data_IF_002715768187
#
_entry.id   IF_002715768187
#
_cell.length_a   1.000
_cell.length_b   1.000
_cell.length_c   1.000
_cell.angle_alpha   90.00
_cell.angle_beta   90.00
_cell.angle_gamma   90.00
#
_symmetry.space_group_name_H-M   'P 1'
#
loop_
_entity.id
_entity.type
_entity.pdbx_description
1 polymer ?
#
# COMPACT_ATOMS: atom_id res chain seq x y z
N UNK A 1 8.30 -37.29 16.97
CA UNK A 1 8.92 -37.31 18.09
C UNK A 1 10.15 -35.67 18.08
N UNK A 2 10.55 -35.71 16.91
CA UNK A 2 11.85 -34.41 17.32
C UNK A 2 11.06 -33.09 17.07
N UNK A 3 10.01 -32.70 16.87
CA UNK A 3 9.15 -31.60 16.61
C UNK A 3 9.08 -31.05 18.46
N UNK A 4 8.18 -32.00 18.90
CA UNK A 4 7.97 -32.01 20.82
C UNK A 4 9.04 -31.82 21.42
N UNK A 5 10.25 -31.90 20.69
CA UNK A 5 11.60 -32.31 21.63
C UNK A 5 12.41 -30.83 21.61
N UNK A 6 12.30 -30.28 20.14
CA UNK A 6 12.85 -28.80 19.82
C UNK A 6 11.59 -27.95 20.77
N UNK A 7 10.61 -28.13 20.46
CA UNK A 7 9.54 -26.79 21.31
C UNK A 7 10.03 -27.21 22.82
N UNK A 8 10.42 -28.17 23.34
CA UNK A 8 10.55 -28.70 24.67
C UNK A 8 11.92 -27.55 24.85
N UNK A 9 12.87 -27.78 24.00
CA UNK A 9 13.82 -27.20 24.63
C UNK A 9 13.99 -25.58 24.00
N UNK A 10 13.21 -25.19 22.98
CA UNK A 10 12.82 -23.40 22.77
C UNK A 10 12.06 -23.29 24.30
N UNK A 11 11.16 -23.72 24.55
CA UNK A 11 9.98 -23.59 26.00
C UNK A 11 11.01 -23.12 27.04
N UNK A 12 12.52 -24.21 27.45
CA UNK A 12 12.70 -24.02 28.57
C UNK A 12 13.88 -23.15 28.00
N UNK A 13 14.86 -23.04 26.88
CA UNK A 13 15.69 -21.63 26.72
C UNK A 13 14.73 -20.41 27.13
N UNK A 14 13.62 -20.43 26.73
CA UNK A 14 12.61 -18.94 27.13
C UNK A 14 12.12 -18.74 28.87
N UNK A 15 12.05 -19.71 28.96
CA UNK A 15 12.01 -19.94 30.60
C UNK A 15 13.28 -19.43 31.24
N UNK A 16 14.56 -20.08 31.13
CA UNK A 16 15.76 -19.20 31.53
C UNK A 16 16.06 -17.76 30.98
N UNK A 17 15.68 -17.23 29.93
CA UNK A 17 15.82 -15.75 29.55
C UNK A 17 14.56 -14.71 30.24
N UNK A 18 14.11 -15.24 30.89
CA UNK A 18 13.00 -14.70 31.64
C UNK A 18 12.90 -14.58 32.85
N UNK A 19 14.31 -15.03 34.13
CA UNK A 19 14.80 -15.06 34.96
C UNK A 19 15.24 -14.09 35.11
N UNK A 20 14.91 -13.26 36.28
CA UNK A 20 15.71 -12.01 36.99
C UNK A 20 17.35 -12.27 36.85
N UNK A 21 18.05 -13.42 36.87
CA UNK A 21 19.62 -13.22 37.03
C UNK A 21 19.74 -14.64 36.03
N UNK A 22 19.45 -14.65 34.51
CA UNK A 22 20.17 -15.78 33.75
C UNK A 22 21.21 -16.32 33.66
N UNK A 23 21.45 -17.66 33.59
CA UNK A 23 22.60 -17.85 32.84
C UNK A 23 22.97 -18.32 31.65
N UNK A 24 24.15 -17.64 30.93
CA UNK A 24 24.90 -17.42 29.97
C UNK A 24 24.85 -19.11 29.44
N UNK A 25 25.45 -19.84 30.33
CA UNK A 25 26.10 -21.24 30.08
C UNK A 25 24.89 -22.30 30.48
N UNK A 26 23.29 -22.02 30.91
CA UNK A 26 22.25 -22.72 30.61
C UNK A 26 21.78 -22.35 29.18
N UNK A 27 21.58 -21.08 28.85
CA UNK A 27 20.94 -20.62 27.44
C UNK A 27 21.76 -21.48 26.50
N UNK A 28 22.80 -21.59 26.90
CA UNK A 28 24.18 -21.95 25.34
C UNK A 28 23.77 -23.55 25.17
N UNK A 29 23.91 -24.17 26.50
CA UNK A 29 23.15 -25.73 26.48
C UNK A 29 21.97 -25.90 25.78
N UNK A 30 20.92 -24.95 26.34
CA UNK A 30 19.55 -25.49 25.33
C UNK A 30 19.06 -24.72 24.23
N UNK A 31 20.44 -23.59 23.69
CA UNK A 31 20.38 -23.22 22.38
C UNK A 31 21.19 -24.66 21.45
N UNK A 32 22.48 -25.49 22.24
CA UNK A 32 22.47 -26.15 21.38
C UNK A 32 21.95 -27.51 21.49
N UNK A 33 21.16 -28.23 22.28
CA UNK A 33 20.07 -28.65 22.10
C UNK A 33 18.76 -29.01 21.38
N UNK A 34 18.51 -27.46 20.95
CA UNK A 34 17.35 -26.97 20.31
C UNK A 34 18.24 -27.33 18.86
N UNK A 35 19.42 -26.73 18.84
CA UNK A 35 20.40 -26.63 17.19
C UNK A 35 20.32 -28.10 16.99
N UNK A 36 20.23 -29.28 17.21
CA UNK A 36 20.24 -30.73 16.73
C UNK A 36 19.58 -30.73 16.45
N UNK A 37 18.46 -31.09 17.15
CA UNK A 37 17.05 -31.22 16.82
C UNK A 37 16.45 -30.40 15.47
N UNK A 38 16.83 -28.73 15.26
CA UNK A 38 16.09 -28.21 14.26
C UNK A 38 16.69 -28.61 12.84
N UNK A 39 18.17 -29.21 12.92
CA UNK A 39 18.51 -29.69 11.80
C UNK A 39 17.64 -30.65 10.94
N UNK A 40 17.03 -31.37 11.51
CA UNK A 40 16.32 -32.48 11.35
C UNK A 40 14.91 -32.14 11.18
N UNK A 41 14.68 -31.07 11.55
CA UNK A 41 12.80 -30.86 10.76
C UNK A 41 12.84 -30.28 9.20
N UNK A 42 11.52 -30.44 8.92
CA UNK A 42 11.21 -30.15 7.55
C UNK A 42 10.68 -28.40 7.32
N UNK A 43 10.65 -27.97 6.31
CA UNK A 43 10.44 -26.59 6.35
C UNK A 43 9.22 -26.43 6.87
N UNK A 44 7.65 -27.33 6.87
CA UNK A 44 6.24 -27.25 7.18
C UNK A 44 6.27 -26.93 8.80
N UNK A 45 7.36 -28.32 8.99
CA UNK A 45 7.27 -28.37 10.54
C UNK A 45 7.72 -26.87 11.42
N UNK A 46 8.87 -26.46 10.91
CA UNK A 46 9.70 -25.10 10.94
C UNK A 46 8.86 -24.37 11.11
N UNK A 47 8.08 -23.63 10.37
CA UNK A 47 6.94 -22.66 10.12
C UNK A 47 5.39 -23.15 11.15
N UNK A 48 4.77 -24.07 11.31
CA UNK A 48 4.20 -24.82 12.18
C UNK A 48 4.40 -24.04 13.53
N UNK A 49 5.91 -24.41 14.21
CA UNK A 49 6.26 -24.52 15.94
C UNK A 49 6.72 -22.87 15.19
N UNK A 50 6.71 -22.23 14.39
CA UNK A 50 7.24 -20.03 14.72
C UNK A 50 8.48 -20.20 14.98
N UNK A 51 9.16 -21.05 14.51
CA UNK A 51 10.84 -21.19 15.24
C UNK A 51 11.62 -19.98 15.00
N UNK A 52 11.70 -19.14 13.64
CA UNK A 52 11.98 -17.79 13.18
C UNK A 52 11.50 -17.11 14.28
N UNK A 53 10.31 -16.74 14.43
CA UNK A 53 10.14 -15.78 15.52
C UNK A 53 9.99 -15.64 16.88
N UNK A 54 10.01 -17.38 17.16
CA UNK A 54 11.08 -17.55 18.93
C UNK A 54 12.10 -17.70 18.76
N UNK A 55 13.36 -17.47 17.53
CA UNK A 55 14.43 -17.44 17.79
C UNK A 55 15.05 -15.71 17.72
N UNK A 56 13.92 -15.02 17.31
CA UNK A 56 13.72 -13.75 17.05
C UNK A 56 13.87 -13.07 18.21
N UNK A 57 13.14 -13.54 19.15
CA UNK A 57 12.28 -13.18 20.50
C UNK A 57 14.06 -13.34 21.24
N UNK A 58 14.15 -14.74 21.16
CA UNK A 58 15.52 -14.68 21.63
C UNK A 58 16.97 -14.33 21.62
N UNK A 59 17.18 -13.51 20.56
CA UNK A 59 18.15 -12.85 20.18
C UNK A 59 18.01 -12.05 20.81
N UNK A 60 16.66 -11.10 20.94
CA UNK A 60 16.64 -9.38 21.63
C UNK A 60 16.81 -9.81 23.19
N UNK A 61 16.46 -11.01 23.67
CA UNK A 61 16.79 -10.96 25.22
C UNK A 61 18.30 -10.74 25.55
N UNK A 62 18.75 -12.26 24.80
CA UNK A 62 20.16 -12.61 24.87
C UNK A 62 21.10 -11.14 24.59
N UNK A 63 20.35 -10.46 23.80
CA UNK A 63 21.41 -9.04 23.60
C UNK A 63 21.20 -7.47 24.51
N UNK A 64 20.10 -8.25 25.57
CA UNK A 64 19.67 -6.93 26.74
C UNK A 64 20.26 -7.66 27.89
N UNK A 65 20.57 -9.40 27.86
CA UNK A 65 21.69 -10.24 29.20
C UNK A 65 23.02 -9.54 29.18
N UNK A 66 23.04 -9.85 27.43
CA UNK A 66 24.96 -8.70 27.39
C UNK A 66 25.05 -7.80 27.71
N UNK A 67 24.07 -6.97 27.96
CA UNK A 67 24.67 -5.44 28.13
C UNK A 67 24.66 -5.48 29.94
N UNK A 68 24.31 -6.28 31.01
CA UNK A 68 23.86 -6.04 32.12
C UNK A 68 24.66 -7.13 33.03
N UNK A 69 25.31 -7.69 32.18
CA UNK A 69 26.22 -9.05 32.89
C UNK A 69 27.38 -8.77 32.99
N UNK A 70 27.83 -9.06 33.86
CA UNK A 70 29.91 -9.23 33.70
C UNK A 70 30.24 -10.56 32.83
N UNK A 71 29.42 -11.43 32.82
CA UNK A 71 29.71 -12.62 31.87
C UNK A 71 29.25 -11.84 29.72
N UNK A 72 30.04 -11.13 30.00
CA UNK A 72 30.10 -10.35 28.53
C UNK A 72 29.78 -11.65 27.09
N UNK A 73 31.20 -12.41 27.76
CA UNK A 73 31.65 -13.15 26.84
C UNK A 73 30.43 -14.62 26.08
N UNK A 74 30.22 -15.10 27.38
CA UNK A 74 29.76 -16.38 27.59
C UNK A 74 28.17 -15.90 26.65
N UNK A 75 28.06 -14.94 27.07
CA UNK A 75 26.41 -13.84 25.96
C UNK A 75 26.92 -13.80 24.70
N UNK A 76 27.68 -13.35 24.20
CA UNK A 76 28.72 -13.02 22.80
C UNK A 76 28.89 -14.76 22.41
N UNK A 77 28.97 -15.35 22.82
CA UNK A 77 28.86 -17.15 22.35
C UNK A 77 27.47 -17.62 22.16
N UNK A 78 26.39 -17.55 23.38
CA UNK A 78 25.29 -17.51 22.79
C UNK A 78 24.29 -16.72 21.96
N UNK A 79 24.87 -15.38 21.55
CA UNK A 79 24.06 -14.97 20.29
C UNK A 79 24.88 -15.50 19.05
N UNK A 80 26.04 -16.02 19.16
CA UNK A 80 26.88 -16.57 17.98
C UNK A 80 25.74 -17.99 17.47
N UNK A 81 25.59 -18.76 18.22
CA UNK A 81 24.74 -19.97 18.28
C UNK A 81 23.41 -19.28 18.27
N UNK A 82 22.64 -18.43 18.24
CA UNK A 82 21.21 -18.13 18.05
C UNK A 82 21.39 -17.55 16.38
N UNK A 83 21.81 -17.02 16.49
CA UNK A 83 22.47 -16.30 15.12
C UNK A 83 22.84 -17.69 13.90
N UNK A 84 23.42 -18.57 13.94
CA UNK A 84 23.86 -19.24 13.02
C UNK A 84 22.67 -20.31 13.00
N UNK A 85 21.51 -20.75 14.04
CA UNK A 85 20.81 -21.10 14.01
C UNK A 85 19.46 -20.45 12.75
N UNK A 86 19.14 -19.35 13.40
CA UNK A 86 18.46 -18.36 12.55
C UNK A 86 19.30 -18.95 11.04
N UNK A 87 20.21 -18.31 10.44
CA UNK A 87 20.93 -19.11 9.71
C UNK A 87 20.18 -20.01 8.79
N UNK A 88 20.24 -21.22 9.44
CA UNK A 88 20.15 -22.44 8.85
C UNK A 88 18.77 -22.75 8.47
N UNK A 89 17.80 -22.41 9.61
CA UNK A 89 16.67 -22.24 9.13
C UNK A 89 16.19 -22.00 7.95
N UNK A 90 16.85 -20.44 7.09
CA UNK A 90 16.62 -19.72 6.67
C UNK A 90 17.15 -20.37 5.28
N UNK A 91 18.12 -21.18 5.59
CA UNK A 91 18.96 -21.89 4.31
C UNK A 91 18.09 -23.47 4.15
N UNK A 92 17.29 -23.58 4.57
CA UNK A 92 16.85 -25.17 4.83
C UNK A 92 15.56 -24.30 3.86
N UNK A 93 14.84 -23.00 4.08
CA UNK A 93 13.78 -22.89 3.28
C UNK A 93 14.19 -22.40 1.60
N UNK A 94 15.85 -22.10 0.83
CA UNK A 94 16.31 -21.92 0.15
C UNK A 94 16.05 -23.34 -0.65
N UNK A 95 16.62 -24.64 0.27
CA UNK A 95 16.85 -25.31 -0.64
C UNK A 95 15.03 -25.82 -1.11
N UNK A 96 14.45 -25.70 -0.25
CA UNK A 96 12.85 -26.81 -0.78
C UNK A 96 12.54 -25.88 -1.87
N UNK A 97 12.46 -24.03 -2.16
CA UNK A 97 12.54 -23.29 -2.78
C UNK A 97 13.29 -23.67 -4.22
N UNK A 98 14.51 -24.14 -4.50
CA UNK A 98 15.25 -24.48 -5.49
C UNK A 98 14.83 -25.79 -6.28
N UNK A 99 14.55 -26.49 -5.02
CA UNK A 99 14.12 -28.27 -5.77
C UNK A 99 12.84 -28.15 -6.28
N UNK A 100 11.96 -26.91 -6.32
CA UNK A 100 10.30 -26.37 -6.73
C UNK A 100 10.74 -25.65 -7.81
N UNK A 101 12.33 -25.33 -7.82
CA UNK A 101 12.62 -24.94 -9.34
C UNK A 101 12.99 -25.64 -10.28
N UNK A 102 13.50 -26.64 -10.54
CA UNK A 102 13.89 -27.75 -11.10
C UNK A 102 12.50 -28.33 -11.57
N UNK A 103 11.64 -28.94 -11.38
CA UNK A 103 10.40 -29.53 -11.96
C UNK A 103 9.64 -28.39 -12.91
N UNK A 104 9.79 -27.67 -13.05
CA UNK A 104 8.98 -26.76 -14.40
C UNK A 104 9.99 -25.73 -15.10
N UNK A 105 10.80 -26.10 -15.87
CA UNK A 105 11.10 -25.69 -17.09
C UNK A 105 9.61 -25.30 -18.12
N UNK A 106 9.09 -24.12 -17.93
CA UNK A 106 8.22 -23.49 -18.70
C UNK A 106 8.58 -23.81 -20.26
N UNK A 107 7.63 -24.81 -21.02
CA UNK A 107 8.04 -24.70 -22.67
C UNK A 107 7.16 -22.94 -23.20
N UNK A 108 7.84 -22.71 -24.60
CA UNK A 108 6.91 -21.68 -25.18
C UNK A 108 5.99 -21.54 -25.79
N UNK A 109 4.89 -21.34 -25.04
CA UNK A 109 3.30 -21.48 -25.68
C UNK A 109 2.74 -20.37 -24.52
N UNK A 110 2.24 -19.08 -25.61
CA UNK A 110 0.94 -18.20 -24.20
C UNK A 110 -0.11 -19.02 -23.96
N UNK A 111 -0.86 -18.90 -22.39
CA UNK A 111 -1.72 -19.77 -22.54
C UNK A 111 -1.64 -19.98 -20.34
N UNK A 112 -2.03 -19.33 -20.08
CA UNK A 112 -2.69 -19.85 -18.58
C UNK A 112 -1.35 -19.70 -17.28
N UNK A 113 -1.37 -19.25 -16.49
CA UNK A 113 -2.21 -18.98 -14.91
C UNK A 113 -2.26 -17.74 -14.38
N UNK A 114 -3.35 -16.85 -13.88
CA UNK A 114 -3.04 -16.69 -12.70
C UNK A 114 -4.55 -15.88 -11.76
N UNK A 115 -5.25 -16.57 -11.27
CA UNK A 115 -6.43 -16.18 -10.82
C UNK A 115 -6.43 -15.19 -9.74
N UNK A 116 -7.41 -14.00 -9.91
CA UNK A 116 -7.65 -13.03 -8.75
C UNK A 116 -7.19 -13.44 -6.90
N UNK A 117 -7.09 -14.73 -7.08
CA UNK A 117 -7.22 -15.62 -5.76
C UNK A 117 -5.63 -15.69 -5.72
N UNK A 118 -5.10 -16.38 -6.56
CA UNK A 118 -3.15 -16.16 -6.61
C UNK A 118 -2.50 -14.96 -6.16
N UNK A 119 -2.66 -13.71 -6.91
CA UNK A 119 -2.60 -12.50 -6.99
C UNK A 119 -2.92 -12.54 -5.20
N UNK A 120 -3.66 -12.27 -4.73
CA UNK A 120 -4.38 -12.15 -3.40
C UNK A 120 -3.21 -12.91 -2.25
N UNK A 121 -3.18 -13.71 -2.87
CA UNK A 121 -2.03 -14.62 -1.54
C UNK A 121 -0.79 -14.25 -1.99
N UNK A 122 -0.21 -13.72 -2.97
CA UNK A 122 1.25 -13.06 -3.27
C UNK A 122 0.85 -11.62 -2.05
N UNK A 123 0.36 -10.98 -2.50
CA UNK A 123 0.21 -9.63 -1.57
C UNK A 123 0.30 -10.43 0.36
N UNK A 124 -0.72 -10.60 0.31
CA UNK A 124 -0.71 -11.89 1.88
C UNK A 124 0.90 -12.06 2.07
N UNK A 125 1.28 -12.68 1.65
CA UNK A 125 3.19 -13.30 1.89
C UNK A 125 3.75 -12.56 1.99
N UNK A 126 3.97 -11.12 1.15
CA UNK A 126 5.44 -10.15 0.81
C UNK A 126 5.24 -9.04 2.23
N UNK A 127 4.34 -9.22 3.13
CA UNK A 127 4.29 -8.47 4.64
C UNK A 127 5.54 -7.37 4.76
N UNK A 128 5.44 -6.28 3.68
CA UNK A 128 6.40 -5.23 3.71
C UNK A 128 5.12 -4.19 4.32
N UNK A 129 6.17 -3.81 5.58
CA UNK A 129 5.48 -2.70 6.49
C UNK A 129 4.48 -1.38 5.60
N UNK A 130 2.86 -2.03 5.46
CA UNK A 130 1.77 -1.09 4.95
C UNK A 130 1.36 -0.72 6.44
N UNK A 131 0.76 0.76 6.63
CA UNK A 131 -0.03 1.10 6.72
C UNK A 131 -0.51 0.56 7.86
N UNK A 132 -1.02 1.05 9.16
CA UNK A 132 -1.62 0.64 10.24
C UNK A 132 -3.05 0.06 9.72
N UNK A 133 -3.95 0.24 8.70
CA UNK A 133 -5.11 -0.43 8.14
C UNK A 133 -4.87 -1.12 7.01
N UNK A 134 -4.86 -2.49 6.88
CA UNK A 134 -4.76 -3.27 5.21
C UNK A 134 -5.81 -2.57 4.61
N UNK A 135 -5.19 -1.84 3.38
CA UNK A 135 -6.32 -1.69 2.38
C UNK A 135 -7.14 -2.37 2.24
N UNK A 136 -8.81 -1.86 2.51
CA UNK A 136 -10.10 -2.39 1.73
C UNK A 136 -10.03 -3.47 0.64
N UNK A 137 -9.87 -4.64 0.20
CA UNK A 137 -9.34 -5.20 -0.92
C UNK A 137 -10.61 -4.77 -1.97
N UNK A 138 -11.02 -4.69 -3.27
CA UNK A 138 -11.97 -4.54 -4.09
C UNK A 138 -12.83 -5.35 -3.55
N UNK A 139 -13.98 -5.44 -3.95
CA UNK A 139 -15.06 -6.59 -4.32
C UNK A 139 -14.47 -7.42 -5.19
N UNK A 140 -14.93 -8.96 -5.02
CA UNK A 140 -14.34 -9.65 -6.00
C UNK A 140 -14.81 -9.42 -7.53
N UNK A 141 -16.27 -9.15 -7.36
CA UNK A 141 -17.08 -9.24 -8.55
C UNK A 141 -17.62 -7.46 -8.46
N UNK A 142 -17.55 -7.07 -9.06
CA UNK A 142 -17.90 -5.28 -9.31
C UNK A 142 -19.45 -5.47 -10.19
N UNK A 143 -20.58 -4.92 -9.76
CA UNK A 143 -21.50 -5.01 -10.94
C UNK A 143 -20.87 -3.13 -10.98
N UNK A 144 -21.42 -2.58 -12.81
CA UNK A 144 -21.61 -1.64 -12.67
C UNK A 144 -23.05 -1.06 -13.46
N UNK A 145 -23.93 -0.44 -12.74
CA UNK A 145 -25.12 -0.07 -13.12
C UNK A 145 -25.25 0.76 -14.17
N UNK A 146 -26.26 -0.03 -14.86
CA UNK A 146 -26.83 0.27 -16.41
C UNK A 146 -27.24 2.26 -16.73
N UNK A 147 -27.93 2.19 -15.38
CA UNK A 147 -27.74 4.01 -15.60
C UNK A 147 -27.05 5.19 -14.97
N UNK A 148 -26.93 6.21 -16.16
CA UNK A 148 -25.79 7.10 -15.71
C UNK A 148 -26.49 8.10 -14.87
N UNK A 149 -26.06 8.67 -13.66
CA UNK A 149 -26.05 9.94 -12.83
C UNK A 149 -26.33 10.95 -13.56
N UNK A 150 -26.69 12.02 -13.12
CA UNK A 150 -26.53 13.29 -13.72
C UNK A 150 -24.97 13.47 -12.97
N UNK A 151 -24.28 14.82 -13.89
CA UNK A 151 -23.10 15.42 -13.44
C UNK A 151 -23.67 15.92 -12.13
N UNK A 152 -21.87 15.94 -11.65
CA UNK A 152 -21.83 16.75 -10.31
C UNK A 152 -22.92 18.16 -10.00
N UNK A 153 -22.86 18.54 -9.00
CA UNK A 153 -23.28 20.30 -9.14
C UNK A 153 -21.91 20.85 -8.59
N UNK A 154 -21.41 22.00 -8.72
CA UNK A 154 -20.39 22.63 -8.49
C UNK A 154 -21.17 23.68 -7.73
N UNK A 155 -20.26 23.92 -6.41
CA UNK A 155 -20.93 25.33 -5.45
C UNK A 155 -20.01 26.37 -6.12
N UNK A 156 -20.58 27.62 -6.05
CA UNK A 156 -20.18 28.47 -6.88
C UNK A 156 -19.00 29.57 -5.72
N UNK A 157 -18.74 29.52 -4.80
CA UNK A 157 -18.11 29.73 -3.77
C UNK A 157 -16.54 29.23 -3.30
N UNK A 158 -17.29 27.90 -3.11
CA UNK A 158 -15.99 27.04 -2.54
C UNK A 158 -15.43 26.41 -4.00
N UNK A 159 -16.08 26.19 -4.68
CA UNK A 159 -15.47 25.00 -5.99
C UNK A 159 -16.08 23.38 -5.60
N UNK A 160 -16.40 23.29 -4.23
CA UNK A 160 -16.55 22.05 -4.37
C UNK A 160 -17.72 21.52 -4.88
N UNK A 161 -17.62 19.74 -5.48
CA UNK A 161 -18.58 18.74 -6.21
C UNK A 161 -19.10 18.22 -4.93
N UNK A 162 -20.95 18.05 -5.49
CA UNK A 162 -21.56 17.44 -4.37
C UNK A 162 -22.22 16.22 -5.72
N UNK A 163 -21.80 15.12 -5.64
CA UNK A 163 -22.64 14.09 -6.61
C UNK A 163 -23.96 13.17 -5.67
N UNK A 164 -24.66 12.97 -7.06
CA UNK A 164 -25.97 11.78 -6.48
C UNK A 164 -25.47 10.87 -5.83
N UNK A 165 -26.31 10.58 -4.73
CA UNK A 165 -26.38 8.87 -4.47
C UNK A 165 -27.12 7.72 -4.78
N UNK A 166 -26.72 6.59 -5.39
CA UNK A 166 -27.76 5.73 -5.79
C UNK A 166 -28.01 4.72 -4.30
N UNK A 167 -27.05 4.29 -3.42
CA UNK A 167 -27.43 3.74 -2.13
C UNK A 167 -27.19 4.54 -1.25
N UNK A 168 -27.64 3.97 0.09
CA UNK A 168 -28.14 4.54 1.52
C UNK A 168 -26.35 4.71 1.70
N UNK A 169 -25.64 3.26 1.90
CA UNK A 169 -24.13 3.72 2.12
C UNK A 169 -23.21 4.84 1.47
N UNK A 170 -23.40 4.93 -0.09
CA UNK A 170 -22.75 5.86 -0.47
C UNK A 170 -23.58 7.13 -0.17
N UNK A 171 -24.52 7.72 0.12
CA UNK A 171 -25.72 9.15 0.34
C UNK A 171 -24.67 8.91 1.74
N UNK A 172 -24.12 8.18 2.90
CA UNK A 172 -23.92 8.64 3.96
C UNK A 172 -22.03 9.53 3.57
N UNK A 173 -21.73 8.61 2.70
CA UNK A 173 -20.26 8.93 2.66
C UNK A 173 -20.28 10.38 1.67
N UNK A 174 -21.04 10.54 0.23
CA UNK A 174 -20.99 11.76 -0.07
C UNK A 174 -21.17 12.89 0.63
N UNK A 175 -21.58 12.72 2.32
CA UNK A 175 -21.88 14.39 3.17
C UNK A 175 -20.38 14.63 3.38
N UNK A 176 -19.29 13.99 2.88
CA UNK A 176 -18.43 14.09 3.35
C UNK A 176 -16.85 14.31 1.99
N UNK A 177 -17.60 13.64 0.99
CA UNK A 177 -16.93 13.39 -0.39
C UNK A 177 -17.03 14.60 -1.15
N UNK A 178 -15.80 15.56 -1.13
CA UNK A 178 -15.82 17.27 -2.22
C UNK A 178 -14.67 17.55 -2.63
N UNK A 179 -14.46 16.56 -3.72
CA UNK A 179 -13.48 17.13 -4.31
C UNK A 179 -13.54 18.61 -4.85
N UNK A 180 -12.95 19.48 -5.34
CA UNK A 180 -13.17 20.95 -5.57
C UNK A 180 -12.47 21.35 -6.85
N UNK A 181 -11.67 19.93 -7.36
CA UNK A 181 -11.37 19.67 -8.94
C UNK A 181 -11.99 18.73 -9.58
N UNK A 182 -12.53 18.85 -11.16
CA UNK A 182 -13.13 18.45 -12.15
C UNK A 182 -11.77 17.00 -12.63
N UNK A 183 -12.48 16.14 -13.37
CA UNK A 183 -11.32 15.54 -14.16
C UNK A 183 -10.55 15.94 -15.08
N UNK A 184 -11.26 17.20 -15.50
CA UNK A 184 -10.83 18.14 -16.80
C UNK A 184 -9.41 19.23 -16.48
N UNK A 185 -10.04 19.65 -14.94
CA UNK A 185 -9.37 20.57 -14.52
C UNK A 185 -7.92 19.65 -13.65
N UNK A 186 -8.02 18.83 -13.21
CA UNK A 186 -6.87 18.17 -12.85
C UNK A 186 -5.64 17.33 -13.98
N UNK A 187 -6.38 17.35 -15.58
CA UNK A 187 -5.57 16.94 -15.91
C UNK A 187 -5.04 18.11 -16.65
N UNK A 188 -5.34 19.28 -17.00
CA UNK A 188 -5.10 20.31 -17.26
C UNK A 188 -4.22 21.40 -16.20
N UNK A 189 -4.08 20.49 -15.21
CA UNK A 189 -3.19 21.43 -14.27
C UNK A 189 -1.64 20.59 -14.27
N UNK A 190 -1.52 19.63 -14.69
CA UNK A 190 -0.56 18.72 -14.49
C UNK A 190 0.00 18.03 -13.74
N UNK A 191 -1.60 16.93 -13.40
CA UNK A 191 -1.35 15.85 -12.07
C UNK A 191 -0.25 14.56 -11.72
N UNK A 192 -0.47 14.25 -13.32
CA UNK A 192 0.35 12.80 -13.27
C UNK A 192 2.09 12.18 -14.12
N UNK A 193 2.52 13.34 -14.21
CA UNK A 193 3.54 13.70 -14.57
C UNK A 193 4.04 13.11 -16.30
N UNK A 194 2.67 13.13 -17.14
CA UNK A 194 2.56 12.70 -18.39
C UNK A 194 2.14 11.40 -18.63
N UNK A 195 1.93 10.57 -17.63
CA UNK A 195 1.93 9.29 -17.59
C UNK A 195 0.63 8.54 -17.51
N UNK A 196 -0.08 9.34 -17.04
CA UNK A 196 -1.27 8.36 -16.21
C UNK A 196 -1.87 7.43 -17.43
N UNK A 197 -1.98 7.67 -18.29
CA UNK A 197 -2.66 7.18 -19.36
C UNK A 197 -2.01 6.91 -20.23
N UNK A 198 -0.31 6.27 -20.58
CA UNK A 198 0.50 6.09 -21.01
C UNK A 198 -0.05 4.31 -21.44
N UNK A 199 0.42 3.53 -22.38
CA UNK A 199 0.02 2.26 -22.58
C UNK A 199 0.69 1.38 -21.65
N UNK A 200 -0.19 0.66 -20.90
CA UNK A 200 0.69 -0.47 -19.83
C UNK A 200 -0.33 -1.95 -20.10
N UNK A 201 0.81 -2.83 -19.56
CA UNK A 201 0.15 -4.21 -19.35
C UNK A 201 -0.12 -4.41 -17.85
N UNK A 202 -2.07 -4.47 -17.98
CA UNK A 202 -2.03 -4.87 -16.40
C UNK A 202 -1.64 -6.49 -15.82
N UNK A 203 -1.51 -6.54 -14.80
CA UNK A 203 -1.25 -7.69 -13.90
C UNK A 203 -2.42 -8.35 -13.42
N UNK A 204 -3.44 -6.98 -12.98
CA UNK A 204 -4.77 -7.62 -12.58
C UNK A 204 -5.71 -8.12 -13.68
N UNK A 205 -5.85 -7.39 -15.03
CA UNK A 205 -6.73 -8.36 -15.85
C UNK A 205 -5.82 -9.01 -16.78
N UNK A 206 -4.77 -8.94 -16.67
CA UNK A 206 -3.60 -9.71 -17.96
C UNK A 206 -3.67 -9.27 -19.55
N UNK A 207 -4.29 -8.17 -19.36
CA UNK A 207 -4.53 -7.06 -20.77
C UNK A 207 -3.62 -6.09 -20.73
N UNK A 208 -2.73 -5.83 -21.95
CA UNK A 208 -2.16 -4.61 -22.33
C UNK A 208 -3.26 -3.82 -23.03
N UNK A 209 -3.54 -2.63 -22.64
CA UNK A 209 -4.49 -1.29 -22.48
C UNK A 209 -3.38 -0.71 -23.53
N UNK A 210 -3.66 0.02 -25.21
CA UNK A 210 -3.44 1.26 -25.86
C UNK A 210 -4.02 2.31 -24.91
N UNK A 211 -3.15 3.60 -24.85
CA UNK A 211 -3.19 4.99 -24.72
C UNK A 211 -4.68 5.33 -25.02
N UNK A 212 -5.01 4.92 -26.34
CA UNK A 212 -5.76 5.63 -26.94
C UNK A 212 -7.23 4.99 -27.00
N UNK A 213 -7.45 3.93 -25.99
CA UNK A 213 -8.87 3.15 -25.97
C UNK A 213 -9.22 3.48 -24.49
N UNK A 214 -7.87 3.44 -23.98
CA UNK A 214 -8.42 4.14 -22.26
C UNK A 214 -9.13 5.33 -22.53
N UNK A 215 -8.46 6.24 -23.10
CA UNK A 215 -8.84 7.82 -23.59
C UNK A 215 -9.69 8.16 -24.03
N UNK A 216 -10.60 7.39 -24.98
CA UNK A 216 -11.87 7.34 -25.13
C UNK A 216 -12.77 6.87 -24.40
N UNK A 217 -12.66 5.63 -23.31
CA UNK A 217 -13.47 5.17 -23.13
C UNK A 217 -13.59 6.03 -21.54
N UNK A 218 -12.75 6.36 -21.18
CA UNK A 218 -12.98 7.40 -19.60
C UNK A 218 -12.72 8.78 -19.56
N UNK A 219 -12.36 9.11 -20.39
CA UNK A 219 -12.08 10.88 -20.57
C UNK A 219 -12.88 11.76 -21.59
N UNK A 220 -13.45 12.77 -21.23
CA UNK A 220 -14.39 13.40 -22.41
C UNK A 220 -13.58 13.87 -23.79
N UNK A 221 -13.78 13.90 -25.02
CA UNK A 221 -12.92 14.68 -25.86
C UNK A 221 -12.31 16.38 -25.31
N UNK A 222 -13.80 16.45 -24.90
CA UNK A 222 -13.55 18.72 -24.60
C UNK A 222 -12.78 18.56 -23.46
N UNK A 223 -12.40 17.39 -22.28
CA UNK A 223 -11.33 17.71 -21.01
C UNK A 223 -9.86 17.96 -21.47
N UNK A 224 -9.60 17.33 -22.98
CA UNK A 224 -8.39 17.11 -23.15
C UNK A 224 -8.25 17.88 -24.56
N UNK A 225 -9.05 18.71 -25.37
CA UNK A 225 -9.21 20.08 -26.09
C UNK A 225 -8.13 20.62 -26.00
N UNK A 226 -6.84 20.42 -27.14
CA UNK A 226 -5.85 21.59 -26.81
C UNK A 226 -4.23 21.16 -26.25
N UNK A 227 -4.79 20.14 -25.18
CA UNK A 227 -3.71 19.53 -24.38
C UNK A 227 -2.94 18.74 -25.08
N UNK A 228 -1.22 18.71 -25.13
CA UNK A 228 -0.27 18.20 -25.63
C UNK A 228 -0.50 16.77 -25.00
N UNK A 229 -0.38 15.76 -26.01
CA UNK A 229 -0.76 14.11 -25.68
C UNK A 229 0.67 13.74 -24.96
N UNK A 230 2.03 14.74 -24.42
CA UNK A 230 2.83 14.15 -23.73
C UNK A 230 2.57 14.68 -22.48
N UNK A 231 1.41 15.55 -21.80
CA UNK A 231 0.43 15.53 -20.79
C UNK A 231 0.32 14.38 -20.43
N UNK A 232 -0.33 13.16 -21.23
CA UNK A 232 -1.32 12.45 -21.04
C UNK A 232 -0.96 10.90 -20.82
N UNK A 233 -0.34 10.68 -22.10
CA UNK A 233 0.20 9.21 -22.54
C UNK A 233 1.97 9.17 -22.87
N UNK A 234 2.55 10.12 -22.03
CA UNK A 234 3.79 9.70 -22.16
C UNK A 234 4.53 8.36 -21.88
N UNK A 235 5.53 7.55 -22.16
CA UNK A 235 5.84 6.34 -21.44
C UNK A 235 7.32 6.76 -20.51
N UNK A 236 7.43 8.02 -20.27
CA UNK A 236 8.39 8.33 -19.04
C UNK A 236 7.79 9.34 -18.04
N UNK A 237 7.82 9.51 -17.06
CA UNK A 237 7.56 10.48 -15.87
C UNK A 237 8.44 11.67 -15.56
N UNK A 238 7.79 12.81 -16.18
CA UNK A 238 8.28 14.35 -16.15
C UNK A 238 7.73 15.18 -15.12
N UNK A 239 8.42 15.07 -13.72
CA UNK A 239 8.23 16.24 -13.03
C UNK A 239 7.72 17.47 -13.48
N UNK A 240 8.09 18.19 -14.77
CA UNK A 240 8.25 19.40 -14.81
C UNK A 240 6.78 19.46 -16.05
N UNK A 241 6.36 18.77 -15.91
CA UNK A 241 4.70 18.65 -16.09
C UNK A 241 3.72 19.00 -15.09
N UNK A 242 4.55 18.37 -14.23
CA UNK A 242 3.64 18.51 -12.91
C UNK A 242 3.35 19.84 -12.45
N UNK A 243 1.77 20.20 -11.93
CA UNK A 243 1.93 22.01 -11.28
C UNK A 243 3.08 22.21 -10.40
N UNK A 244 3.34 21.25 -9.15
CA UNK A 244 4.27 21.49 -8.54
C UNK A 244 5.62 21.33 -8.92
N UNK A 245 6.08 20.61 -10.21
CA UNK A 245 7.19 20.28 -10.56
C UNK A 245 8.38 19.37 -9.53
N UNK A 246 7.04 18.47 -9.07
CA UNK A 246 8.02 17.45 -8.12
C UNK A 246 7.14 15.88 -8.73
N UNK A 247 8.09 15.19 -8.46
CA UNK A 247 7.51 13.58 -8.47
C UNK A 247 6.72 13.16 -7.48
N UNK A 248 5.50 12.46 -7.94
CA UNK A 248 4.70 12.00 -6.69
C UNK A 248 3.71 10.98 -7.44
N UNK A 249 3.73 9.76 -6.51
CA UNK A 249 2.82 8.45 -6.89
C UNK A 249 4.05 7.60 -6.61
N UNK A 250 3.14 6.29 -6.55
CA UNK A 250 3.18 5.11 -6.50
C UNK A 250 3.73 4.43 -7.96
N UNK A 251 4.55 3.09 -8.07
CA UNK A 251 4.81 2.67 -9.70
C UNK A 251 2.93 2.05 -10.49
N UNK A 252 2.93 1.44 -11.41
CA UNK A 252 1.39 0.70 -11.09
C UNK A 252 1.56 -0.73 -10.88
N UNK A 253 3.21 -1.60 -10.61
CA UNK A 253 3.47 -2.21 -9.81
C UNK A 253 2.78 -2.38 -8.31
N UNK A 254 3.40 -1.49 -7.61
CA UNK A 254 2.91 -0.91 -6.15
C UNK A 254 1.39 -1.02 -6.33
N UNK A 255 0.70 -0.22 -6.87
CA UNK A 255 -0.35 0.13 -6.89
C UNK A 255 -1.69 -1.21 -7.02
N UNK A 256 -0.61 -1.99 -8.04
CA UNK A 256 -1.77 -3.46 -8.13
C UNK A 256 -1.06 -4.23 -6.79
N UNK A 257 -0.03 -4.19 -6.76
CA UNK A 257 0.00 -4.73 -5.37
C UNK A 257 0.18 -4.40 -4.56
N UNK A 258 -0.67 -3.78 -4.02
CA UNK A 258 -1.62 -2.84 -2.54
C UNK A 258 -2.80 -3.34 -2.81
N UNK A 259 -3.50 -3.96 -3.99
CA UNK A 259 -5.04 -4.32 -3.80
C UNK A 259 -5.67 -3.22 -4.35
N UNK A 260 -5.03 -1.90 -5.08
CA UNK A 260 -5.94 -0.72 -5.41
C UNK A 260 -6.39 -0.42 -6.66
N UNK A 261 -6.13 -1.39 -7.32
CA UNK A 261 -6.66 -1.73 -8.83
C UNK A 261 -7.27 -2.78 -9.00
N UNK A 262 -8.57 -2.58 -9.56
CA UNK A 262 -10.06 -3.29 -10.12
C UNK A 262 -9.58 -4.04 -11.42
N UNK A 263 -10.51 -4.93 -12.08
CA UNK A 263 -10.57 -5.26 -13.33
C UNK A 263 -11.03 -4.16 -14.11
N UNK A 264 -12.23 -3.30 -13.42
CA UNK A 264 -13.06 -2.49 -14.31
C UNK A 264 -12.41 -1.18 -14.31
N UNK A 265 -11.49 -1.22 -13.64
CA UNK A 265 -10.58 0.42 -13.72
C UNK A 265 -8.93 -0.21 -13.33
N UNK A 266 -8.36 -0.71 -14.63
CA UNK A 266 -6.86 -1.13 -14.76
C UNK A 266 -5.97 0.30 -14.84
N UNK A 267 -6.71 1.36 -14.64
CA UNK A 267 -5.60 2.52 -14.63
C UNK A 267 -5.42 3.03 -12.69
N UNK A 268 -6.90 2.80 -12.09
CA UNK A 268 -7.19 2.98 -10.43
C UNK A 268 -8.12 4.11 -10.20
N UNK A 269 -7.67 4.90 -9.44
CA UNK A 269 -8.43 5.85 -8.75
C UNK A 269 -8.92 6.90 -9.57
N UNK A 270 -7.84 7.46 -10.53
CA UNK A 270 -7.94 8.86 -11.51
C UNK A 270 -9.16 8.26 -12.75
N UNK A 271 -9.15 7.07 -13.09
CA UNK A 271 -10.12 6.38 -14.09
C UNK A 271 -11.11 6.26 -13.68
N UNK A 272 -11.52 5.43 -12.42
CA UNK A 272 -12.55 5.35 -11.48
C UNK A 272 -13.10 7.18 -11.68
N UNK A 273 -12.65 7.87 -10.73
CA UNK A 273 -12.82 9.43 -11.07
C UNK A 273 -13.32 9.71 -12.27
N UNK A 274 -12.97 9.56 -13.21
CA UNK A 274 -13.42 10.45 -14.53
C UNK A 274 -14.78 9.54 -14.82
N UNK A 275 -15.24 8.07 -14.47
CA UNK A 275 -16.25 7.87 -15.07
C UNK A 275 -17.52 7.86 -13.55
N UNK A 276 -16.68 8.42 -12.39
CA UNK A 276 -18.01 8.21 -11.45
C UNK A 276 -18.45 9.56 -11.49
N UNK A 277 -17.41 11.09 -12.59
CA UNK A 277 -17.96 12.35 -12.61
C UNK A 277 -18.92 12.26 -13.79
N UNK A 278 -19.14 11.26 -14.44
CA UNK A 278 -19.70 11.15 -15.74
C UNK A 278 -20.97 10.67 -15.33
N UNK A 279 -20.95 10.03 -14.32
CA UNK A 279 -22.08 9.26 -13.63
C UNK A 279 -22.12 7.53 -13.43
N UNK A 280 -21.15 7.32 -13.78
CA UNK A 280 -20.86 5.55 -13.69
C UNK A 280 -21.17 5.58 -11.93
N UNK A 281 -21.82 4.54 -12.11
CA UNK A 281 -21.84 3.73 -10.34
C UNK A 281 -21.43 2.31 -10.54
N UNK A 282 -21.07 1.65 -9.34
CA UNK A 282 -20.52 0.60 -9.03
C UNK A 282 -20.20 0.27 -8.00
N UNK A 283 -20.22 -0.79 -7.54
CA UNK A 283 -19.95 -1.75 -6.47
C UNK A 283 -18.78 -1.08 -5.94
N UNK A 284 -18.07 -0.65 -6.52
CA UNK A 284 -16.07 -0.14 -5.79
C UNK A 284 -16.37 1.48 -5.23
N UNK A 285 -17.84 1.94 -5.39
CA UNK A 285 -17.39 3.38 -5.26
C UNK A 285 -17.44 3.54 -3.56
N UNK A 286 -18.20 2.67 -2.92
CA UNK A 286 -17.79 2.84 -1.35
C UNK A 286 -16.78 2.93 -0.71
N UNK A 287 -15.94 1.98 -1.47
CA UNK A 287 -14.03 1.49 -1.42
C UNK A 287 -13.58 2.81 -1.68
N UNK A 288 -13.90 3.41 -2.81
CA UNK A 288 -13.08 4.58 -3.84
C UNK A 288 -13.07 5.71 -2.84
N UNK A 289 -14.35 6.02 -2.42
CA UNK A 289 -15.35 7.23 -1.79
C UNK A 289 -14.40 7.04 -0.26
N UNK A 290 -14.47 5.92 0.55
CA UNK A 290 -13.81 5.96 1.37
C UNK A 290 -12.02 5.83 1.69
N UNK A 291 -11.00 5.56 0.51
CA UNK A 291 -9.99 5.73 -0.10
C UNK A 291 -9.38 7.64 0.08
N UNK A 292 -10.42 8.17 -0.75
CA UNK A 292 -10.50 9.38 -0.60
C UNK A 292 -10.67 10.33 0.55
N UNK A 293 -11.70 9.56 1.47
CA UNK A 293 -12.05 10.53 2.58
C UNK A 293 -10.82 9.91 3.64
N UNK A 294 -9.89 9.18 3.52
CA UNK A 294 -8.81 8.71 4.00
C UNK A 294 -7.29 9.45 3.87
N UNK A 295 -7.24 10.43 2.48
CA UNK A 295 -6.19 10.56 1.82
C UNK A 295 -6.68 12.44 1.94
N UNK A 296 -7.94 12.68 1.10
CA UNK A 296 -7.77 13.83 0.53
C UNK A 296 -9.69 14.66 1.86
N UNK A 297 -10.00 13.79 2.12
CA UNK A 297 -11.13 14.21 3.16
C UNK A 297 -11.06 14.91 4.11
N UNK A 298 -12.16 15.60 5.07
CA UNK A 298 -11.89 16.41 6.10
C UNK A 298 -11.27 16.06 7.26
N UNK A 299 -10.76 14.63 7.42
CA UNK A 299 -10.35 14.14 8.56
C UNK A 299 -8.89 13.47 7.57
N UNK A 300 -8.63 13.58 5.98
CA UNK A 300 -7.82 12.49 5.61
C UNK A 300 -6.50 12.75 5.89
N UNK A 301 -5.35 11.86 5.81
CA UNK A 301 -4.49 12.31 5.97
C UNK A 301 -3.14 13.12 5.44
N UNK A 302 -3.18 13.17 3.97
CA UNK A 302 -1.97 14.35 3.09
C UNK A 302 -3.32 15.90 2.99
N UNK A 303 -4.46 16.55 3.55
CA UNK A 303 -5.22 17.16 3.74
C UNK A 303 -4.72 17.63 4.87
N UNK A 304 -5.23 17.02 6.48
CA UNK A 304 -4.55 17.27 7.31
C UNK A 304 -3.24 17.77 7.75
N UNK A 305 -2.01 16.95 7.20
CA UNK A 305 -1.08 17.40 7.38
C UNK A 305 -0.56 18.59 6.21
N UNK A 306 -1.22 18.61 4.95
CA UNK A 306 -0.93 19.85 4.81
C UNK A 306 -1.65 21.47 5.19
N UNK A 307 -2.55 21.19 5.84
CA UNK A 307 -2.83 22.36 6.69
C UNK A 307 -2.88 22.62 7.24
N UNK A 308 -2.24 21.98 8.35
CA UNK A 308 -1.10 21.74 9.68
C UNK A 308 0.24 23.08 9.18
N UNK A 309 0.84 22.49 8.05
CA UNK A 309 1.96 23.04 7.99
C UNK A 309 1.53 24.55 7.49
N UNK A 310 0.65 24.34 6.30
CA UNK A 310 0.53 25.89 6.40
C UNK A 310 -0.05 27.00 7.22
N UNK A 311 -1.24 26.77 8.44
CA UNK A 311 -1.46 27.19 9.90
C UNK A 311 0.07 27.31 10.57
N UNK A 312 1.13 25.93 10.80
CA UNK A 312 1.99 26.38 11.68
C UNK A 312 3.14 27.35 10.65
N UNK A 313 3.22 27.70 9.56
CA UNK A 313 4.06 28.44 9.31
C UNK A 313 3.17 29.50 8.80
N UNK A 314 2.42 29.79 9.18
CA UNK A 314 1.56 31.34 9.24
C UNK A 314 1.28 32.11 7.48
N UNK A 315 1.40 30.65 6.48
CA UNK A 315 1.38 30.75 5.09
C UNK A 315 -0.01 30.97 4.75
N UNK A 316 0.16 31.50 3.37
CA UNK A 316 -1.22 31.66 2.21
C UNK A 316 -1.56 30.32 1.93
N UNK A 317 -3.02 29.84 1.99
CA UNK A 317 -3.46 28.84 0.82
C UNK A 317 -2.74 28.58 0.03
N UNK A 318 -2.10 29.52 -0.73
CA UNK A 318 -2.00 29.17 -1.82
C UNK A 318 -0.45 29.23 -1.92
N UNK A 319 0.59 29.09 -1.25
CA UNK A 319 1.98 29.01 -0.85
C UNK A 319 2.36 27.76 -1.58
N UNK A 320 3.16 27.42 -2.13
CA UNK A 320 3.49 26.66 -3.05
C UNK A 320 4.52 25.78 -2.75
N UNK A 321 5.08 26.34 -1.93
CA UNK A 321 6.59 25.96 -1.18
C UNK A 321 6.51 25.15 -0.01
N UNK A 322 5.43 25.42 0.39
CA UNK A 322 5.00 24.47 1.18
C UNK A 322 4.59 23.07 1.16
N UNK A 323 5.44 21.79 1.26
CA UNK A 323 4.92 20.56 1.04
C UNK A 323 4.45 20.23 -0.62
N UNK A 324 5.05 20.92 -1.52
CA UNK A 324 4.79 20.70 -2.91
C UNK A 324 3.93 19.03 -3.20
N UNK A 325 4.99 17.94 -2.11
CA UNK A 325 4.93 16.68 -2.86
C UNK A 325 3.63 16.75 -2.45
N UNK A 326 2.86 16.84 -1.20
CA UNK A 326 1.32 16.19 -0.68
C UNK A 326 0.77 17.42 -1.46
N UNK A 327 0.68 18.70 -1.94
CA UNK A 327 0.12 19.65 -2.33
C UNK A 327 -0.55 18.56 -3.90
N UNK A 328 0.70 18.28 -4.30
CA UNK A 328 0.35 17.33 -5.95
C UNK A 328 0.27 16.36 -5.53
N UNK A 329 0.67 15.68 -4.47
CA UNK A 329 -0.73 13.94 -4.51
C UNK A 329 -1.97 14.55 -4.23
N UNK A 330 -2.07 15.45 -3.34
CA UNK A 330 -3.84 15.76 -3.29
C UNK A 330 -4.40 16.41 -4.65
N UNK A 331 -3.52 17.13 -5.39
CA UNK A 331 -4.26 16.95 -7.01
C UNK A 331 -4.26 16.17 -7.71
N UNK A 332 -3.80 14.51 -7.43
CA UNK A 332 -3.94 13.46 -7.89
C UNK A 332 -5.43 12.88 -7.55
N UNK A 333 -5.94 13.65 -5.73
CA UNK A 333 -7.63 13.25 -5.07
C UNK A 333 -8.39 13.80 -5.72
N UNK A 334 -7.95 15.05 -6.90
CA UNK A 334 -8.83 16.09 -7.38
C UNK A 334 -9.25 17.27 -6.03
N UNK A 335 -8.08 17.28 -5.28
CA UNK A 335 -8.40 18.29 -4.43
C UNK A 335 -7.24 19.55 -4.37
N UNK A 336 -7.80 20.43 -4.20
CA UNK A 336 -6.62 21.59 -4.00
C UNK A 336 -6.96 22.46 -2.79
N UNK A 337 -5.97 22.79 -1.50
CA UNK A 337 -6.24 23.71 -0.69
C UNK A 337 -6.85 24.97 -0.95
N UNK A 338 -7.92 25.64 -0.41
CA UNK A 338 -8.64 26.47 -0.91
C UNK A 338 -8.76 27.64 0.78
N UNK A 339 -9.23 28.55 0.93
CA UNK A 339 -9.20 29.68 2.24
C UNK A 339 -9.99 28.76 3.04
N UNK A 340 -11.55 28.45 2.24
CA UNK A 340 -12.87 27.47 2.52
C UNK A 340 -12.19 26.41 3.72
N UNK A 341 -11.39 25.59 2.77
CA UNK A 341 -10.63 24.39 3.08
C UNK A 341 -9.61 24.48 4.23
N UNK A 342 -9.02 25.70 4.49
CA UNK A 342 -8.09 25.45 5.65
C UNK A 342 -8.74 26.19 7.14
N UNK A 343 -9.66 27.46 6.36
CA UNK A 343 -10.90 27.83 7.81
C UNK A 343 -11.69 26.90 8.62
N UNK A 344 -12.06 25.72 7.50
CA UNK A 344 -12.80 24.84 7.95
C UNK A 344 -11.82 23.94 9.17
N UNK A 345 -10.39 23.45 8.18
CA UNK A 345 -10.04 22.59 9.32
C UNK A 345 -9.66 23.53 10.66
N UNK A 346 -8.53 24.38 10.22
CA UNK A 346 -8.21 25.41 11.37
C UNK A 346 -9.25 25.34 12.53
N UNK A 347 -11.18 25.43 12.44
CA UNK A 347 -11.57 25.50 12.99
C UNK A 347 -12.47 24.01 13.92
N UNK A 348 -12.08 22.68 13.05
CA UNK A 348 -11.95 21.75 13.10
C UNK A 348 -10.77 21.23 14.21
N UNK A 349 -9.76 21.81 14.40
CA UNK A 349 -8.39 21.57 15.07
C UNK A 349 -8.53 22.49 16.38
N UNK A 350 -9.12 23.22 16.06
CA UNK A 350 -8.95 24.95 17.55
C UNK A 350 -7.66 25.11 17.62
N UNK A 351 -7.18 25.61 15.86
CA UNK A 351 -6.62 26.63 16.09
C UNK A 351 -7.45 27.99 15.03
#
# INVERSE_FOLDING_TARGET
MAAKKAEASLKSLHAELDKDVPSAKACLAFLGEAGEVLKDLDHETLEELNVMKTLGKMTRSVKRHKRSSEEAEDWESALKVVNKLQLQCKTSSKVDSKAKQEISKPSSQPGNHSTVKEYRARLVVQKKDMYKDPPVLPPLDIKIETSFCRPPKRNKETGMLSFVATTSEVSNLLKDFHPNRTPEEVLRAGSFGGTYFRPISSAVTNVSYSANDVLEDSVEKDWIKGLPMNMLTSKTYRPEINKYGVKCGGSLGMWESSGWITPVDPYGWFQWYCRFYRGRRCDDDVRQISRWLKSAGPKGRFRSQLCNKIIAAQADHNDNSISPVIRQTLLHWGLEITPDVLTKHAKRVGK
#
